data_IF_707120811821
#
_entry.id   IF_707120811821
#
_cell.length_a   1.000
_cell.length_b   1.000
_cell.length_c   1.000
_cell.angle_alpha   90.00
_cell.angle_beta   90.00
_cell.angle_gamma   90.00
#
_symmetry.space_group_name_H-M   'P 1'
#
loop_
_entity.id
_entity.type
_entity.pdbx_description
1 polymer ?
#
# COMPACT_ATOMS: atom_id res chain seq x y z
N UNK A 1 16.41 -32.54 10.09
CA UNK A 1 16.82 -31.19 10.00
C UNK A 1 15.85 -30.16 9.11
N UNK A 2 15.35 -30.85 7.55
CA UNK A 2 14.04 -30.40 6.65
C UNK A 2 13.27 -30.02 7.93
N UNK A 3 12.49 -30.95 8.33
CA UNK A 3 10.85 -30.89 8.85
C UNK A 3 11.36 -29.66 9.71
N UNK A 4 12.31 -29.93 10.72
CA UNK A 4 11.82 -28.81 11.74
C UNK A 4 12.18 -27.11 10.82
N UNK A 5 13.20 -26.76 10.25
CA UNK A 5 13.02 -25.87 9.83
C UNK A 5 11.84 -25.03 8.48
N UNK A 6 10.97 -26.18 7.85
CA UNK A 6 9.92 -25.99 7.50
C UNK A 6 8.71 -25.93 8.05
N UNK A 7 8.68 -26.48 9.60
CA UNK A 7 7.71 -25.86 10.83
C UNK A 7 7.97 -24.16 10.99
N UNK A 8 9.14 -24.05 11.23
CA UNK A 8 9.64 -22.72 11.76
C UNK A 8 9.24 -21.91 10.22
N UNK A 9 9.40 -21.81 9.33
CA UNK A 9 8.91 -20.90 8.53
C UNK A 9 7.65 -21.04 8.37
N UNK A 10 6.85 -22.10 8.03
CA UNK A 10 4.99 -21.89 8.25
C UNK A 10 5.12 -21.15 9.32
N UNK A 11 5.11 -21.43 10.26
CA UNK A 11 5.00 -20.70 11.86
C UNK A 11 5.63 -19.29 11.62
N UNK A 12 6.08 -18.76 11.01
CA UNK A 12 7.09 -17.42 10.94
C UNK A 12 5.78 -17.09 9.58
N UNK A 13 6.02 -17.79 8.77
CA UNK A 13 4.51 -16.98 8.16
C UNK A 13 3.23 -16.41 8.18
N UNK A 14 3.22 -17.45 8.98
CA UNK A 14 1.45 -17.27 9.71
C UNK A 14 1.40 -16.03 10.48
N UNK A 15 2.37 -15.79 11.76
CA UNK A 15 2.62 -15.04 12.73
C UNK A 15 2.96 -13.31 11.97
N UNK A 16 3.88 -12.97 11.13
CA UNK A 16 4.16 -12.05 10.51
C UNK A 16 3.64 -11.67 9.55
N UNK A 17 2.99 -12.80 8.74
CA UNK A 17 1.68 -12.29 8.07
C UNK A 17 0.66 -11.81 8.34
N UNK A 18 0.12 -12.56 9.49
CA UNK A 18 -1.17 -11.75 9.96
C UNK A 18 -0.89 -10.76 10.95
N UNK A 19 0.26 -10.52 11.57
CA UNK A 19 0.79 -8.96 11.82
C UNK A 19 0.80 -8.01 10.79
N UNK A 20 1.79 -8.03 10.12
CA UNK A 20 1.87 -7.25 8.89
C UNK A 20 0.43 -7.13 8.17
N UNK A 21 -0.47 -8.38 7.42
CA UNK A 21 -2.06 -7.84 7.07
C UNK A 21 -2.97 -6.63 8.17
N UNK A 22 -3.05 -7.16 9.62
CA UNK A 22 -3.50 -6.53 11.14
C UNK A 22 -3.39 -5.01 10.18
N UNK A 23 -2.37 -4.59 10.53
CA UNK A 23 -1.47 -3.65 10.77
C UNK A 23 -1.89 -2.59 9.43
N UNK A 24 -1.19 -3.76 7.96
CA UNK A 24 -1.60 -2.75 7.05
C UNK A 24 -2.76 -2.65 6.53
N UNK A 25 -3.74 -3.32 7.09
CA UNK A 25 -4.98 -2.67 6.69
C UNK A 25 -5.38 -1.98 7.14
N UNK A 26 -5.05 -1.83 9.10
CA UNK A 26 -5.42 -0.78 9.69
C UNK A 26 -4.75 0.86 8.90
N UNK A 27 -3.62 0.96 8.94
CA UNK A 27 -2.75 2.37 8.30
C UNK A 27 -3.05 2.35 7.49
N UNK A 28 -3.65 1.43 5.84
CA UNK A 28 -4.03 2.04 4.85
C UNK A 28 -5.46 3.12 4.60
N UNK A 29 -6.46 2.02 5.77
CA UNK A 29 -7.40 2.61 5.73
C UNK A 29 -7.22 4.23 6.40
N UNK A 30 -6.72 4.73 7.48
CA UNK A 30 -6.35 5.73 7.78
C UNK A 30 -5.48 6.50 6.66
N UNK A 31 -4.70 6.10 6.03
CA UNK A 31 -4.34 6.87 5.14
C UNK A 31 -5.30 7.61 3.84
N UNK A 32 -5.88 6.60 3.60
CA UNK A 32 -7.19 7.33 2.60
C UNK A 32 -7.94 7.94 3.38
N UNK A 33 -8.63 7.65 4.62
CA UNK A 33 -9.59 8.44 5.11
C UNK A 33 -8.37 10.13 5.85
N UNK A 34 -7.26 10.37 5.60
CA UNK A 34 -6.75 11.52 6.32
C UNK A 34 -6.38 11.63 4.68
N UNK A 35 -5.87 11.70 3.69
CA UNK A 35 -5.92 12.40 2.54
C UNK A 35 -7.46 12.93 2.32
N UNK A 36 -8.06 11.56 1.83
CA UNK A 36 -9.75 12.29 1.06
C UNK A 36 -10.57 12.85 2.16
N UNK A 37 -10.21 13.08 3.18
CA UNK A 37 -11.32 14.29 4.40
C UNK A 37 -11.07 15.15 4.67
N UNK A 38 -9.62 15.45 4.67
CA UNK A 38 -9.00 16.64 4.71
C UNK A 38 -9.27 17.84 3.51
N UNK A 39 -9.43 18.85 3.67
CA UNK A 39 -9.38 20.14 2.57
C UNK A 39 -8.10 20.25 2.09
N UNK A 40 -7.12 20.51 3.14
CA UNK A 40 -5.85 20.12 3.08
C UNK A 40 -5.11 19.88 1.83
N UNK A 41 -5.40 18.02 1.66
CA UNK A 41 -4.89 17.30 1.02
C UNK A 41 -5.43 16.50 -0.05
N UNK A 42 -7.07 16.82 -0.08
CA UNK A 42 -7.96 16.51 -1.20
C UNK A 42 -8.08 16.81 -2.56
N UNK A 43 -7.08 18.42 -2.64
CA UNK A 43 -7.17 18.79 -3.79
C UNK A 43 -5.54 18.83 -4.01
N UNK A 44 -4.87 18.18 -3.28
CA UNK A 44 -3.18 18.01 -3.54
C UNK A 44 -3.18 16.84 -4.46
N UNK A 45 -2.30 16.80 -5.34
CA UNK A 45 -2.25 16.10 -6.23
C UNK A 45 -1.19 14.72 -6.19
N UNK A 46 0.15 15.00 -5.10
CA UNK A 46 0.88 14.14 -4.82
C UNK A 46 -0.02 13.06 -3.54
N UNK A 47 -1.04 13.90 -2.67
CA UNK A 47 -1.73 13.43 -1.79
C UNK A 47 -2.87 12.57 -2.56
N UNK A 48 -2.97 12.54 -3.93
CA UNK A 48 -4.05 11.78 -4.54
C UNK A 48 -3.41 10.37 -4.79
N UNK A 49 -2.20 10.83 -5.03
CA UNK A 49 -1.09 9.58 -6.14
C UNK A 49 -0.84 8.64 -4.64
N UNK A 50 -0.45 8.95 -3.31
CA UNK A 50 -1.00 8.72 -1.84
C UNK A 50 -1.86 7.60 -1.78
N UNK A 51 -3.24 8.35 -1.97
CA UNK A 51 -4.20 7.78 -1.64
C UNK A 51 -4.42 6.39 -2.50
N UNK A 52 -4.38 6.57 -3.75
CA UNK A 52 -4.08 5.07 -4.84
C UNK A 52 -3.78 4.54 -4.74
N UNK A 53 -2.21 4.85 -4.36
CA UNK A 53 -1.11 3.72 -3.55
C UNK A 53 -1.72 3.29 -2.66
N UNK A 54 -2.20 4.08 -1.22
CA UNK A 54 -3.00 3.57 -0.27
C UNK A 54 -4.37 2.35 -0.26
N UNK A 55 -5.08 2.77 -1.53
CA UNK A 55 -5.88 1.77 -2.26
C UNK A 55 -5.43 0.77 -2.58
N UNK A 56 -4.10 0.78 -3.59
CA UNK A 56 -3.56 -0.57 -3.49
C UNK A 56 -3.18 -1.59 -2.58
N UNK A 57 -2.25 -1.21 -2.15
CA UNK A 57 -1.62 -1.52 -0.48
C UNK A 57 -2.90 -2.11 0.30
N UNK A 58 -3.91 -1.41 0.15
CA UNK A 58 -4.95 -2.25 0.87
C UNK A 58 -5.81 -3.58 0.41
N UNK A 59 -5.76 -3.54 -1.01
CA UNK A 59 -6.50 -4.74 -1.74
C UNK A 59 -5.60 -5.90 -1.90
N UNK A 60 -4.44 -5.40 -2.03
CA UNK A 60 -3.03 -6.14 -2.11
C UNK A 60 -2.74 -7.05 -0.37
N UNK A 61 -2.99 -6.42 0.62
CA UNK A 61 -3.28 -6.88 2.16
C UNK A 61 -4.69 -7.93 2.07
N UNK A 62 -5.66 -7.67 1.70
CA UNK A 62 -7.06 -8.49 1.85
C UNK A 62 -6.91 -9.34 0.86
N UNK A 63 -6.45 -9.43 -0.03
CA UNK A 63 -6.68 -10.36 -1.72
C UNK A 63 -5.31 -11.01 -1.61
N UNK A 64 -3.62 -10.05 -1.84
CA UNK A 64 -2.71 -11.46 -1.55
C UNK A 64 -2.03 -12.00 -0.30
N UNK A 65 -2.41 -11.09 0.63
CA UNK A 65 -1.62 -11.76 1.92
C UNK A 65 -2.65 -12.72 2.59
N UNK A 66 -4.05 -12.42 2.39
CA UNK A 66 -4.76 -13.50 3.70
C UNK A 66 -4.89 -14.31 2.76
N UNK A 67 -4.79 -14.70 1.32
CA UNK A 67 -4.78 -15.63 0.75
C UNK A 67 -3.42 -16.31 1.11
N UNK A 68 -2.27 -15.87 1.33
CA UNK A 68 -1.15 -16.66 1.38
C UNK A 68 -0.88 -17.11 2.89
N UNK A 69 -1.77 -16.69 3.97
CA UNK A 69 -1.85 -17.21 5.32
C UNK A 69 -2.56 -18.38 5.14
N UNK A 70 -3.58 -18.07 4.59
CA UNK A 70 -5.04 -19.43 4.54
C UNK A 70 -4.16 -20.38 3.92
N UNK A 71 -3.52 -20.27 3.08
CA UNK A 71 -2.51 -21.26 2.35
C UNK A 71 -1.81 -21.91 3.30
N UNK A 72 -0.95 -21.17 3.87
CA UNK A 72 0.39 -21.61 5.21
C UNK A 72 -0.87 -22.04 6.52
N UNK A 73 -1.93 -22.29 6.63
CA UNK A 73 -2.54 -22.99 7.65
C UNK A 73 -3.46 -23.81 7.48
N UNK A 74 -3.76 -23.92 6.13
CA UNK A 74 -4.31 -25.24 6.01
C UNK A 74 -3.30 -26.28 5.29
N UNK A 75 -2.27 -26.08 4.53
CA UNK A 75 -1.36 -26.74 4.15
C UNK A 75 -1.70 -27.47 2.96
N UNK A 76 -2.92 -27.13 2.62
CA UNK A 76 -3.45 -27.51 1.14
C UNK A 76 -3.14 -26.31 -0.02
N UNK A 77 -2.35 -26.34 -1.05
CA UNK A 77 -2.23 -25.44 -1.60
C UNK A 77 -3.55 -26.09 -2.54
N UNK A 78 -4.68 -25.50 -2.36
CA UNK A 78 -5.72 -25.38 -3.73
C UNK A 78 -5.56 -24.57 -4.68
N UNK A 79 -4.33 -24.06 -4.91
CA UNK A 79 -3.70 -23.53 -5.67
C UNK A 79 -3.28 -24.17 -6.47
N UNK A 80 -3.44 -25.83 -5.91
CA UNK A 80 -2.64 -26.92 -7.20
C UNK A 80 -3.57 -27.48 -7.66
N UNK A 81 -5.01 -27.33 -6.87
CA UNK A 81 -6.27 -28.01 -7.91
C UNK A 81 -6.77 -27.07 -8.89
N UNK A 82 -6.82 -25.56 -8.36
CA UNK A 82 -8.04 -24.69 -9.55
C UNK A 82 -6.71 -24.07 -10.67
N UNK A 83 -6.89 -24.34 -11.52
CA UNK A 83 -5.82 -23.45 -12.94
C UNK A 83 -6.27 -21.90 -12.41
N UNK A 84 -8.09 -21.92 -12.55
CA UNK A 84 -8.96 -20.24 -12.46
C UNK A 84 -7.81 -19.87 -11.27
N UNK A 85 -8.08 -20.14 -10.22
CA UNK A 85 -7.51 -19.63 -9.16
C UNK A 85 -5.65 -19.67 -9.43
N UNK A 86 -5.09 -20.15 -9.67
CA UNK A 86 -3.50 -20.27 -9.97
C UNK A 86 -3.53 -19.09 -10.77
N UNK A 87 -3.99 -18.61 -12.05
CA UNK A 87 -3.93 -17.26 -12.96
C UNK A 87 -4.28 -16.64 -12.00
N UNK A 88 -5.53 -16.48 -11.35
CA UNK A 88 -6.32 -14.87 -10.82
C UNK A 88 -5.35 -14.65 -9.37
N UNK A 89 -4.61 -15.71 -8.85
CA UNK A 89 -3.67 -14.78 -8.27
C UNK A 89 -2.76 -14.18 -8.59
N UNK A 90 -1.71 -14.43 -9.14
CA UNK A 90 -0.91 -13.86 -10.42
C UNK A 90 -1.64 -12.51 -10.92
N UNK A 91 -2.74 -12.77 -11.76
CA UNK A 91 -2.84 -11.07 -12.08
C UNK A 91 -3.00 -10.45 -11.08
N UNK A 92 -3.72 -10.51 -9.86
CA UNK A 92 -4.24 -9.66 -9.23
C UNK A 92 -3.34 -8.94 -7.95
N UNK A 93 -2.09 -10.16 -7.80
CA UNK A 93 -0.74 -9.85 -6.91
C UNK A 93 0.53 -8.82 -7.43
N UNK A 94 0.14 -8.98 -9.18
CA UNK A 94 0.89 -8.04 -10.37
C UNK A 94 0.32 -7.01 -10.41
N UNK A 95 -0.89 -6.88 -10.78
CA UNK A 95 -1.92 -5.76 -10.84
C UNK A 95 -1.52 -4.54 -9.78
N UNK A 96 -1.83 -5.28 -8.55
CA UNK A 96 -2.12 -4.23 -7.69
C UNK A 96 0.12 -3.94 -7.07
N UNK A 97 0.50 -5.09 -7.13
CA UNK A 97 2.03 -4.64 -6.87
C UNK A 97 2.58 -4.00 -7.96
N UNK A 98 2.75 -3.64 -9.05
CA UNK A 98 2.28 -3.06 -10.32
C UNK A 98 2.48 -1.39 -9.92
N UNK A 99 0.57 -1.14 -9.77
CA UNK A 99 0.02 -0.42 -9.69
C UNK A 99 0.71 0.51 -8.63
N UNK A 100 0.78 -0.02 -7.52
CA UNK A 100 1.70 0.62 -6.02
C UNK A 100 3.05 0.86 -6.87
N UNK A 101 3.32 0.44 -6.71
CA UNK A 101 5.37 1.41 -7.66
C UNK A 101 5.24 2.31 -8.51
N UNK A 102 4.17 1.98 -9.45
CA UNK A 102 3.85 2.93 -10.59
C UNK A 102 3.28 4.41 -9.57
N UNK A 103 2.53 4.00 -8.79
CA UNK A 103 1.66 5.49 -7.94
C UNK A 103 3.42 6.14 -6.85
N UNK A 104 3.82 5.03 -6.62
CA UNK A 104 5.08 5.96 -5.90
C UNK A 104 6.10 6.56 -6.96
N UNK A 105 6.29 6.23 -8.14
CA UNK A 105 7.02 6.89 -8.74
C UNK A 105 5.74 8.39 -9.38
N UNK A 106 4.80 8.01 -9.55
CA UNK A 106 4.17 9.02 -9.58
C UNK A 106 4.04 10.54 -8.42
N UNK A 107 4.16 9.93 -7.62
CA UNK A 107 4.03 10.75 -6.51
C UNK A 107 5.34 11.17 -6.20
N UNK A 108 6.91 11.02 -6.20
CA UNK A 108 8.08 11.09 -6.63
C UNK A 108 8.01 12.61 -7.61
N UNK A 109 7.19 12.20 -9.61
CA UNK A 109 7.53 13.32 -10.26
C UNK A 109 6.84 14.66 -9.92
N UNK A 110 5.59 14.03 -9.59
CA UNK A 110 4.31 15.16 -8.96
C UNK A 110 4.94 16.33 -7.95
N UNK A 111 6.03 15.44 -6.92
CA UNK A 111 6.43 16.47 -5.84
C UNK A 111 7.72 17.07 -6.50
N UNK A 112 8.61 16.71 -7.92
CA UNK A 112 9.09 17.47 -8.02
C UNK A 112 8.69 18.55 -9.04
N UNK A 113 7.19 18.19 -9.65
CA UNK A 113 6.86 19.12 -9.96
C UNK A 113 5.91 20.53 -9.34
N UNK A 114 5.46 20.03 -8.33
CA UNK A 114 4.95 20.99 -7.05
C UNK A 114 6.11 21.70 -6.42
N UNK A 115 7.45 21.09 -6.46
CA UNK A 115 7.96 22.15 -5.70
C UNK A 115 9.20 22.90 -7.15
N UNK A 116 8.88 23.15 -8.41
CA UNK A 116 9.46 23.70 -9.34
C UNK A 116 9.30 25.16 -9.21
N UNK A 117 10.46 26.14 -9.21
CA UNK A 117 10.58 27.56 -9.41
C UNK A 117 9.89 27.84 -10.58
N UNK A 118 9.93 26.99 -11.62
CA UNK A 118 8.86 27.90 -12.81
C UNK A 118 7.43 27.79 -12.56
N UNK A 119 6.62 28.68 -12.70
CA UNK A 119 5.08 28.85 -12.75
C UNK A 119 4.49 27.58 -13.87
N UNK A 120 5.08 27.95 -14.87
CA UNK A 120 4.67 27.02 -16.51
C UNK A 120 4.71 25.97 -15.93
N UNK A 121 5.61 24.70 -15.04
CA UNK A 121 6.28 23.72 -15.03
C UNK A 121 5.56 23.28 -13.51
N UNK A 122 5.15 24.08 -12.64
CA UNK A 122 3.89 23.90 -11.92
C UNK A 122 2.43 23.99 -11.99
N UNK A 123 2.21 24.42 -13.44
CA UNK A 123 0.78 24.45 -13.54
C UNK A 123 0.37 23.80 -14.88
N UNK A 124 1.81 23.35 -15.43
CA UNK A 124 1.18 22.04 -16.17
C UNK A 124 0.77 20.26 -15.82
N UNK A 125 0.87 19.95 -14.36
CA UNK A 125 0.70 18.92 -13.88
C UNK A 125 -1.00 19.39 -12.68
N UNK A 126 -2.13 19.10 -13.76
CA UNK A 126 -3.29 19.28 -13.16
C UNK A 126 -3.73 18.09 -12.51
N UNK A 127 -4.80 18.29 -11.22
CA UNK A 127 -5.80 17.15 -10.68
C UNK A 127 -6.10 16.06 -11.72
N UNK A 128 -6.78 16.75 -12.90
CA UNK A 128 -7.36 16.18 -14.02
C UNK A 128 -6.32 15.42 -14.74
N UNK A 129 -4.99 15.53 -14.75
CA UNK A 129 -4.16 15.04 -15.71
C UNK A 129 -3.65 13.81 -14.59
N UNK A 130 -3.25 14.37 -13.43
CA UNK A 130 -3.29 13.01 -12.69
C UNK A 130 -4.07 11.61 -12.64
N UNK A 131 -5.41 12.03 -12.59
CA UNK A 131 -6.56 10.93 -12.70
C UNK A 131 -6.64 10.41 -14.11
N UNK A 132 -5.93 11.13 -14.74
CA UNK A 132 -6.16 10.43 -16.66
C UNK A 132 -5.26 9.58 -16.71
N UNK A 133 -3.77 10.01 -16.47
CA UNK A 133 -2.82 9.32 -16.17
C UNK A 133 -3.08 7.85 -15.08
N UNK A 134 -3.45 8.47 -13.98
CA UNK A 134 -3.53 6.86 -12.83
C UNK A 134 -4.43 5.96 -13.51
N UNK A 135 -5.77 6.23 -14.46
CA UNK A 135 -6.51 5.50 -14.72
C UNK A 135 -5.91 4.59 -16.30
N UNK A 136 -5.13 5.64 -17.23
CA UNK A 136 -4.36 4.36 -18.12
C UNK A 136 -3.27 3.52 -17.50
N UNK A 137 -2.81 3.93 -16.63
CA UNK A 137 -1.37 2.79 -16.13
C UNK A 137 -2.09 1.68 -15.23
N UNK A 138 -3.36 1.93 -14.44
CA UNK A 138 -4.17 0.51 -14.32
C UNK A 138 -4.55 -0.01 -15.56
N UNK A 139 -5.18 0.78 -16.37
CA UNK A 139 -5.20 0.08 -17.75
C UNK A 139 -4.36 -1.05 -17.94
N UNK A 140 -2.90 -0.27 -18.53
CA UNK A 140 -1.70 -0.90 -18.83
C UNK A 140 -1.06 -1.84 -17.76
N UNK A 141 -1.54 -2.14 -16.65
CA UNK A 141 -0.90 -3.00 -15.43
C UNK A 141 -2.05 -4.13 -15.44
N UNK A 142 -3.14 -4.10 -15.86
CA UNK A 142 -4.37 -4.76 -16.00
C UNK A 142 -4.21 -5.52 -16.55
N UNK A 143 -3.65 -5.19 -18.02
CA UNK A 143 -3.99 -5.96 -19.32
C UNK A 143 -2.50 -6.54 -19.27
N UNK A 144 -1.00 -6.04 -18.77
CA UNK A 144 -0.37 -6.48 -18.92
C UNK A 144 -0.39 -7.89 -17.72
N UNK A 145 -0.82 -7.97 -16.68
CA UNK A 145 -0.67 -9.22 -15.72
C UNK A 145 -2.10 -9.76 -16.45
N UNK A 146 -2.75 -9.63 -17.22
CA UNK A 146 -3.66 -10.89 -17.24
C UNK A 146 -2.55 -11.87 -19.05
N UNK A 147 -1.66 -10.97 -19.45
CA UNK A 147 -0.94 -11.95 -19.98
C UNK A 147 -0.26 -12.95 -19.40
N UNK A 148 0.56 -12.20 -18.09
CA UNK A 148 0.93 -12.83 -17.26
C UNK A 148 0.46 -14.32 -16.33
N UNK A 149 -0.93 -13.62 -16.10
CA UNK A 149 -1.70 -14.91 -15.91
C UNK A 149 -2.25 -16.05 -16.70
N UNK A 150 -2.03 -15.49 -18.54
CA UNK A 150 -2.49 -16.55 -19.00
C UNK A 150 -1.41 -17.66 -18.64
N UNK A 151 -0.09 -17.24 -19.32
CA UNK A 151 1.24 -17.80 -19.52
C UNK A 151 1.54 -18.95 -18.21
N UNK A 152 0.76 -18.74 -17.04
CA UNK A 152 0.72 -19.38 -15.65
C UNK A 152 -0.17 -20.68 -15.53
N UNK A 153 0.61 -21.96 -15.28
CA UNK A 153 0.07 -22.96 -15.13
C UNK A 153 -0.28 -23.61 -14.05
N UNK A 154 -0.37 -25.24 -13.49
CA UNK A 154 0.05 -25.63 -12.42
C UNK A 154 1.00 -26.74 -13.16
N UNK A 155 2.12 -27.01 -12.41
CA UNK A 155 2.97 -28.24 -12.45
C UNK A 155 3.35 -29.06 -11.16
N UNK A 156 3.13 -30.76 -11.36
CA UNK A 156 2.64 -31.01 -10.64
C UNK A 156 3.92 -31.48 -8.88
N UNK A 157 5.24 -31.23 -9.53
CA UNK A 157 6.76 -30.94 -8.67
C UNK A 157 6.61 -29.52 -8.19
N UNK A 158 6.36 -28.70 -8.68
CA UNK A 158 6.40 -27.28 -8.61
C UNK A 158 5.28 -26.45 -7.76
N UNK A 159 4.30 -26.61 -8.58
CA UNK A 159 3.04 -25.68 -7.90
C UNK A 159 2.72 -24.89 -8.96
N UNK A 160 2.25 -24.03 -8.86
CA UNK A 160 1.39 -22.93 -9.77
C UNK A 160 2.78 -22.46 -10.14
N UNK A 161 3.02 -22.20 -11.60
CA UNK A 161 4.06 -21.15 -11.79
C UNK A 161 3.97 -20.91 -13.17
N UNK A 162 5.01 -20.01 -14.20
CA UNK A 162 5.45 -19.85 -15.60
C UNK A 162 5.80 -20.93 -16.10
N UNK A 163 4.61 -21.57 -16.68
CA UNK A 163 5.18 -22.79 -17.61
C UNK A 163 5.70 -22.34 -19.05
N UNK A 164 5.55 -21.49 -19.60
CA UNK A 164 6.17 -20.72 -21.08
C UNK A 164 7.57 -20.56 -20.61
N UNK A 165 8.57 -20.52 -21.02
CA UNK A 165 10.09 -20.55 -21.03
C UNK A 165 10.07 -18.65 -21.66
N UNK A 166 9.86 -18.85 -22.78
CA UNK A 166 10.21 -17.46 -23.24
C UNK A 166 9.64 -16.42 -22.05
N UNK A 167 8.80 -16.61 -21.67
CA UNK A 167 8.21 -15.59 -20.85
C UNK A 167 8.51 -15.85 -19.51
N UNK A 168 9.35 -16.99 -19.00
CA UNK A 168 9.94 -16.87 -17.74
C UNK A 168 11.52 -16.25 -18.36
N UNK A 169 11.80 -16.27 -19.29
CA UNK A 169 12.79 -15.60 -19.97
C UNK A 169 12.86 -14.16 -19.48
N UNK A 170 11.44 -13.66 -19.71
CA UNK A 170 11.01 -12.50 -19.94
C UNK A 170 10.86 -11.67 -18.91
N UNK A 171 10.09 -12.57 -17.43
CA UNK A 171 10.08 -12.21 -16.13
C UNK A 171 11.54 -12.03 -15.66
N UNK A 172 12.38 -13.14 -16.02
CA UNK A 172 13.79 -12.99 -15.27
C UNK A 172 14.20 -11.47 -15.85
N UNK A 173 14.19 -11.09 -16.72
CA UNK A 173 15.04 -10.35 -17.67
C UNK A 173 14.93 -9.10 -17.71
N UNK A 174 13.99 -8.92 -17.49
CA UNK A 174 13.08 -7.72 -17.62
C UNK A 174 12.23 -7.13 -16.61
N UNK A 175 10.86 -8.21 -16.36
CA UNK A 175 9.86 -7.82 -15.60
C UNK A 175 10.23 -7.56 -13.72
N UNK A 176 11.01 -8.58 -13.50
CA UNK A 176 11.65 -8.39 -11.80
C UNK A 176 12.71 -7.38 -12.06
N UNK A 177 13.87 -7.90 -12.92
CA UNK A 177 14.73 -6.55 -12.20
C UNK A 177 14.93 -4.65 -12.96
N UNK A 178 13.98 -4.76 -14.03
CA UNK A 178 13.55 -3.32 -14.81
C UNK A 178 12.68 -2.85 -14.19
N UNK A 179 11.30 -3.84 -14.91
CA UNK A 179 9.82 -2.93 -13.90
C UNK A 179 9.48 -3.05 -12.77
N UNK A 180 9.87 -4.32 -12.04
CA UNK A 180 9.98 -4.33 -10.79
C UNK A 180 10.55 -3.77 -9.57
N UNK A 181 11.75 -3.30 -10.04
CA UNK A 181 13.20 -3.16 -9.41
C UNK A 181 13.64 -1.45 -9.93
N UNK A 182 14.66 -1.95 -10.86
CA UNK A 182 15.51 -1.01 -11.29
C UNK A 182 15.00 0.58 -12.13
N UNK A 183 14.08 0.43 -12.49
CA UNK A 183 13.04 1.78 -13.05
C UNK A 183 12.57 2.32 -11.91
N UNK A 184 11.52 1.77 -10.94
CA UNK A 184 10.78 2.50 -10.02
C UNK A 184 11.93 2.59 -9.28
N UNK A 185 12.71 2.40 -8.80
CA UNK A 185 13.94 2.67 -7.57
C UNK A 185 14.36 4.25 -8.07
N UNK A 186 15.13 3.87 -9.87
CA UNK A 186 16.24 5.21 -10.15
C UNK A 186 14.86 6.25 -10.74
N UNK A 187 13.96 5.89 -10.92
CA UNK A 187 12.39 7.01 -11.47
C UNK A 187 12.14 7.92 -9.61
N UNK A 188 12.02 7.09 -8.66
CA UNK A 188 11.48 7.44 -7.36
C UNK A 188 12.52 8.78 -7.10
N UNK A 189 13.84 7.73 -6.97
CA UNK A 189 15.10 8.51 -6.46
C UNK A 189 15.34 9.61 -6.94
N UNK A 190 15.65 9.36 -7.95
CA UNK A 190 15.95 10.76 -9.09
C UNK A 190 14.58 11.74 -9.14
N UNK A 191 13.77 12.05 -8.79
CA UNK A 191 12.41 12.89 -8.68
C UNK A 191 12.87 13.34 -7.30
N UNK A 192 12.76 12.44 -6.43
CA UNK A 192 12.73 12.55 -4.85
C UNK A 192 13.86 13.80 -4.61
N UNK A 193 15.45 13.31 -5.03
CA UNK A 193 16.21 14.02 -5.07
C UNK A 193 16.03 15.67 -5.50
N UNK A 194 15.65 15.64 -6.51
CA UNK A 194 15.42 16.75 -7.35
C UNK A 194 14.27 17.79 -6.75
N UNK A 195 13.09 17.06 -6.14
CA UNK A 195 12.11 17.58 -5.32
C UNK A 195 12.88 17.95 -3.98
N UNK A 196 13.36 17.44 -3.36
CA UNK A 196 14.50 17.77 -2.00
C UNK A 196 15.14 19.32 -2.55
N UNK A 197 15.78 19.17 -3.14
CA UNK A 197 16.93 20.16 -3.68
C UNK A 197 15.62 21.61 -3.99
N UNK A 198 14.68 21.74 -4.58
CA UNK A 198 14.12 22.56 -4.88
C UNK A 198 13.33 23.27 -3.66
N UNK A 199 12.79 21.99 -2.76
CA UNK A 199 12.09 22.61 -1.24
C UNK A 199 13.54 23.35 -0.77
N UNK A 200 14.73 22.75 -0.38
CA UNK A 200 15.67 23.77 0.12
C UNK A 200 16.40 24.95 -0.09
N UNK A 201 15.90 24.76 -1.91
CA UNK A 201 16.22 26.02 -2.40
C UNK A 201 14.34 27.31 -1.80
N UNK A 202 13.76 26.75 -1.92
CA UNK A 202 12.34 27.72 -1.78
C UNK A 202 12.31 27.97 -0.42
N UNK A 203 13.29 27.39 0.54
CA UNK A 203 13.34 27.89 1.68
C UNK A 203 14.24 29.67 1.93
N UNK A 204 14.24 29.85 0.80
CA UNK A 204 15.47 31.19 0.81
C UNK A 204 14.14 32.36 -0.13
N UNK A 205 13.19 32.07 -0.65
CA UNK A 205 12.43 33.09 -1.11
C UNK A 205 11.55 32.96 -0.55
N UNK A 206 10.28 34.49 -0.97
CA UNK A 206 9.35 34.60 -0.42
C UNK A 206 7.74 34.32 -1.04
N UNK A 207 7.47 32.83 -0.44
CA UNK A 207 6.38 32.21 -0.09
C UNK A 207 5.61 32.10 0.70
N UNK A 208 4.08 31.92 0.72
CA UNK A 208 3.72 32.33 2.00
C UNK A 208 3.81 30.81 2.72
N UNK A 209 4.06 31.06 3.77
CA UNK A 209 4.71 30.04 5.14
C UNK A 209 3.87 29.10 4.83
N UNK A 210 2.20 29.00 5.07
CA UNK A 210 1.12 27.95 5.27
C UNK A 210 2.01 27.04 3.91
N UNK A 211 2.08 27.65 2.81
CA UNK A 211 2.01 26.23 1.44
C UNK A 211 3.81 25.73 1.50
N UNK A 212 4.81 26.76 2.03
CA UNK A 212 6.05 26.13 2.03
C UNK A 212 6.22 24.69 3.43
N UNK A 213 5.45 24.73 4.51
CA UNK A 213 5.35 23.98 5.19
C UNK A 213 4.59 22.81 4.87
N UNK A 214 3.62 22.64 4.07
CA UNK A 214 3.28 21.78 3.64
C UNK A 214 4.27 21.01 2.59
N UNK A 215 3.99 21.40 1.70
CA UNK A 215 5.32 20.97 0.22
C UNK A 215 6.45 20.57 1.09
N UNK A 216 7.22 21.03 1.91
CA UNK A 216 8.59 20.48 2.73
C UNK A 216 8.05 19.12 3.69
N UNK A 217 6.74 19.41 4.32
CA UNK A 217 6.36 18.13 5.20
C UNK A 217 6.09 17.10 3.78
N UNK A 218 5.33 17.35 2.68
CA UNK A 218 4.58 16.09 1.92
C UNK A 218 6.19 16.06 1.39
N UNK A 219 7.17 16.53 0.93
CA UNK A 219 8.56 15.91 0.49
C UNK A 219 8.83 15.18 1.64
N UNK A 220 8.96 15.41 2.84
CA UNK A 220 9.74 14.44 3.39
C UNK A 220 9.04 13.47 3.81
N UNK A 221 8.01 13.12 3.81
CA UNK A 221 6.95 11.68 3.55
C UNK A 221 7.12 11.27 2.31
N UNK A 222 7.26 11.69 1.15
CA UNK A 222 7.74 10.65 -0.11
C UNK A 222 8.95 10.50 -0.24
N UNK A 223 9.99 11.28 0.06
CA UNK A 223 11.77 10.71 -0.10
C UNK A 223 11.66 9.75 2.00
N UNK A 224 10.97 9.73 2.57
CA UNK A 224 11.13 8.45 3.33
C UNK A 224 10.42 7.32 3.16
N UNK A 225 9.51 7.48 2.28
CA UNK A 225 8.68 6.63 1.69
C UNK A 225 9.27 6.00 0.52
N UNK A 226 10.05 6.60 0.06
CA UNK A 226 11.15 6.11 -0.90
C UNK A 226 12.22 5.31 -0.71
N UNK A 227 12.65 5.94 0.95
CA UNK A 227 13.86 5.28 1.45
C UNK A 227 13.45 3.80 1.90
N UNK A 228 12.47 3.71 2.52
CA UNK A 228 11.81 2.35 3.05
C UNK A 228 11.23 1.30 1.52
N UNK A 229 10.38 2.14 0.81
CA UNK A 229 10.33 1.32 -0.44
C UNK A 229 11.47 1.10 -0.97
N UNK A 230 12.67 1.43 -1.05
CA UNK A 230 13.83 0.48 -1.82
C UNK A 230 14.93 -0.41 -0.82
N UNK A 231 14.61 0.30 0.37
CA UNK A 231 15.00 -0.71 1.60
C UNK A 231 14.30 -2.31 1.45
N UNK A 232 13.21 -2.41 1.58
CA UNK A 232 12.30 -3.23 1.71
C UNK A 232 11.72 -3.96 0.18
N UNK A 233 11.82 -3.44 -1.11
CA UNK A 233 11.90 -4.11 -2.36
C UNK A 233 12.73 -5.03 -2.75
N UNK A 234 14.19 -4.43 -2.88
CA UNK A 234 15.39 -4.47 -3.32
C UNK A 234 15.74 -6.18 -2.98
N UNK A 235 15.33 -6.36 -1.42
CA UNK A 235 15.79 -8.25 -1.30
C UNK A 235 15.00 -8.94 -1.95
N UNK A 236 13.82 -8.94 -2.07
CA UNK A 236 12.91 -9.39 -3.17
C UNK A 236 12.78 -9.29 -3.95
N UNK A 237 13.07 -8.66 -4.98
CA UNK A 237 13.18 -8.74 -6.13
C UNK A 237 14.43 -9.31 -6.63
N UNK A 238 15.94 -9.62 -6.00
CA UNK A 238 17.20 -10.08 -5.92
C UNK A 238 16.37 -11.90 -5.75
N UNK A 239 15.66 -12.02 -4.55
CA UNK A 239 14.81 -13.80 -4.13
C UNK A 239 14.05 -13.78 -5.30
N UNK A 240 13.38 -13.30 -5.98
CA UNK A 240 12.49 -13.43 -7.10
C UNK A 240 13.13 -13.99 -8.27
N UNK A 241 14.20 -13.12 -8.62
CA UNK A 241 15.13 -13.74 -9.76
C UNK A 241 15.85 -14.84 -9.81
N UNK A 242 16.66 -15.22 -8.69
CA UNK A 242 17.15 -16.42 -7.68
C UNK A 242 15.69 -17.48 -7.97
N UNK A 243 14.54 -17.37 -7.40
CA UNK A 243 13.81 -18.68 -7.33
C UNK A 243 13.14 -19.24 -8.53
N UNK A 244 13.11 -18.08 -9.38
CA UNK A 244 12.48 -18.27 -10.93
C UNK A 244 13.71 -19.42 -12.06
N UNK A 245 15.10 -18.73 -11.52
CA UNK A 245 16.09 -19.37 -12.48
C UNK A 245 16.35 -20.80 -11.52
N UNK A 246 16.50 -21.19 -10.34
CA UNK A 246 17.13 -22.00 -9.74
C UNK A 246 15.41 -22.71 -8.90
N UNK A 247 14.86 -23.25 -9.77
CA UNK A 247 13.26 -23.58 -9.37
C UNK A 247 13.89 -25.38 -8.80
N UNK A 248 13.73 -25.42 -7.19
CA UNK A 248 13.49 -26.43 -6.48
C UNK A 248 12.40 -27.82 -6.43
N UNK A 249 12.99 -28.76 -6.59
CA UNK A 249 12.00 -29.88 -6.61
C UNK A 249 11.45 -29.97 -5.16
N UNK A 250 10.70 -30.16 -4.92
CA UNK A 250 9.76 -30.54 -3.77
C UNK A 250 10.08 -32.27 -2.85
N UNK A 251 10.84 -32.41 -3.83
CA UNK A 251 11.76 -34.15 -3.80
C UNK A 251 13.18 -33.77 -2.74
N UNK A 252 13.63 -32.67 -3.17
CA UNK A 252 14.55 -32.43 -2.52
C UNK A 252 14.99 -31.61 -1.16
N UNK A 253 14.33 -32.77 0.37
CA UNK A 253 14.17 -32.29 1.39
C UNK A 253 14.89 -31.16 2.20
N UNK A 254 16.22 -30.59 2.05
CA UNK A 254 16.63 -30.26 2.61
C UNK A 254 17.06 -28.51 2.19
N UNK A 255 17.32 -28.43 0.40
CA UNK A 255 17.60 -27.61 -0.21
C UNK A 255 16.19 -26.86 -0.26
N UNK A 256 14.90 -27.49 -0.25
CA UNK A 256 13.58 -26.83 -0.18
C UNK A 256 13.37 -26.35 0.79
N UNK A 257 13.74 -26.81 2.02
CA UNK A 257 13.19 -26.28 3.42
C UNK A 257 13.67 -24.81 3.33
N UNK A 258 15.41 -24.61 2.75
CA UNK A 258 15.99 -23.38 3.21
C UNK A 258 15.46 -22.29 1.78
N UNK A 259 15.09 -22.62 0.99
CA UNK A 259 14.98 -22.29 0.10
C UNK A 259 13.30 -21.79 0.44
N UNK A 260 12.42 -22.55 0.90
CA UNK A 260 11.32 -21.80 1.16
C UNK A 260 11.39 -20.77 2.47
N UNK A 261 12.11 -21.29 3.22
CA UNK A 261 12.57 -19.87 4.20
C UNK A 261 12.83 -19.00 3.84
N UNK A 262 13.66 -18.59 3.01
CA UNK A 262 14.24 -17.88 2.33
C UNK A 262 12.51 -17.08 1.43
N UNK A 263 12.03 -17.82 0.58
CA UNK A 263 10.80 -17.23 -0.04
C UNK A 263 9.92 -16.34 0.89
N UNK A 264 10.07 -17.41 1.98
CA UNK A 264 8.91 -16.58 3.11
C UNK A 264 9.33 -15.10 3.86
N UNK A 265 11.08 -14.68 3.87
CA UNK A 265 11.61 -13.80 4.42
C UNK A 265 11.27 -13.16 2.94
N UNK A 266 11.65 -12.92 2.29
CA UNK A 266 11.62 -12.39 0.76
C UNK A 266 10.47 -11.38 0.23
N UNK A 267 8.99 -12.88 0.72
CA UNK A 267 7.87 -11.83 0.80
C UNK A 267 7.36 -11.19 2.25
N UNK A 268 7.76 -11.26 3.03
CA UNK A 268 8.09 -10.67 4.43
C UNK A 268 8.08 -9.34 4.32
N UNK A 269 9.34 -9.10 3.82
CA UNK A 269 9.77 -7.69 3.22
C UNK A 269 9.02 -7.03 2.08
N UNK A 270 8.52 -7.53 1.01
CA UNK A 270 7.78 -6.91 0.18
C UNK A 270 6.40 -6.67 0.86
N UNK A 271 5.81 -7.23 1.74
CA UNK A 271 4.51 -7.12 1.97
C UNK A 271 4.62 -6.18 3.37
N UNK A 272 5.71 -6.00 4.16
CA UNK A 272 6.22 -4.49 4.95
C UNK A 272 6.26 -3.56 4.31
N UNK A 273 6.83 -3.34 3.20
CA UNK A 273 6.40 -2.80 2.11
C UNK A 273 5.20 -1.87 1.49
N UNK A 274 4.24 -2.66 1.63
CA UNK A 274 3.16 -2.17 1.13
C UNK A 274 2.06 -1.64 2.43
N UNK A 275 2.30 -2.23 4.31
CA UNK A 275 2.24 -1.56 5.18
C UNK A 275 2.24 -0.41 5.69
N UNK A 276 3.47 -0.38 5.27
CA UNK A 276 4.96 0.79 6.08
C UNK A 276 4.21 1.84 5.65
N UNK A 277 3.79 2.67 4.69
CA UNK A 277 3.23 4.12 4.21
C UNK A 277 2.86 4.82 5.27
N UNK A 278 1.65 4.56 6.03
CA UNK A 278 1.24 4.52 7.03
C UNK A 278 1.99 5.34 8.29
N UNK A 279 2.89 4.71 8.72
CA UNK A 279 4.27 4.26 9.68
C UNK A 279 4.81 5.39 9.63
N UNK A 280 5.29 5.60 8.33
CA UNK A 280 6.54 6.42 7.55
C UNK A 280 5.57 8.23 7.43
N UNK A 281 4.20 8.11 6.99
CA UNK A 281 3.47 9.30 7.04
C UNK A 281 3.40 9.44 8.65
N UNK A 282 3.23 9.05 9.56
CA UNK A 282 2.89 9.22 11.36
C UNK A 282 4.07 9.99 11.34
N UNK A 283 5.73 9.19 11.31
CA UNK A 283 6.83 9.35 11.73
C UNK A 283 7.35 10.70 11.12
N UNK A 284 7.28 11.05 9.55
CA UNK A 284 7.86 11.90 9.26
C UNK A 284 7.09 13.55 9.31
N UNK A 285 5.66 13.28 9.67
CA UNK A 285 4.96 14.84 9.56
C UNK A 285 4.05 14.99 10.91
N UNK A 286 4.49 16.35 11.36
CA UNK A 286 3.99 16.25 12.80
C UNK A 286 2.77 16.76 12.07
N UNK A 287 2.87 17.15 11.04
CA UNK A 287 0.54 17.76 10.62
C UNK A 287 0.11 16.62 10.69
N UNK A 288 0.71 15.59 10.16
CA UNK A 288 -0.07 13.77 9.56
C UNK A 288 -0.84 14.05 11.19
N UNK A 289 0.67 13.81 11.93
CA UNK A 289 0.02 12.96 13.26
C UNK A 289 -0.91 14.19 14.37
N UNK A 290 -1.00 15.33 14.02
CA UNK A 290 -2.34 15.42 14.40
C UNK A 290 -3.62 15.94 13.96
N UNK A 291 -3.62 15.44 12.56
CA UNK A 291 -4.78 15.52 12.08
C UNK A 291 -5.43 14.15 11.84
N UNK A 292 -3.91 13.13 12.52
CA UNK A 292 -4.50 11.62 12.61
C UNK A 292 -5.54 12.12 13.74
N UNK A 293 -4.76 12.17 14.92
CA UNK A 293 -5.01 12.46 17.00
C UNK A 293 -6.59 13.23 16.45
N UNK A 294 -6.47 14.06 15.65
CA UNK A 294 -8.14 15.20 15.74
C UNK A 294 -9.07 14.20 14.98
N UNK A 295 -8.64 13.46 13.94
CA UNK A 295 -9.49 12.94 13.33
C UNK A 295 -10.53 11.77 14.20
N UNK A 296 -9.72 11.02 14.92
CA UNK A 296 -9.57 10.03 15.84
C UNK A 296 -10.37 11.05 17.09
N UNK A 297 -10.14 11.51 17.71
CA UNK A 297 -10.68 12.51 19.05
C UNK A 297 -11.76 12.86 18.22
N UNK A 298 -11.97 13.76 17.07
CA UNK A 298 -13.42 14.42 16.62
C UNK A 298 -14.67 13.31 16.31
N UNK A 299 -13.72 12.55 15.80
CA UNK A 299 -14.86 11.34 15.42
C UNK A 299 -15.43 10.21 16.64
N UNK A 300 -14.77 10.07 17.58
CA UNK A 300 -15.09 9.43 18.95
C UNK A 300 -15.50 10.56 19.88
N UNK A 301 -15.82 11.59 19.85
CA UNK A 301 -15.93 12.81 20.54
C UNK A 301 -17.73 12.96 19.80
N UNK A 302 -17.87 12.53 18.57
CA UNK A 302 -19.05 12.77 17.61
C UNK A 302 -19.61 11.42 18.31
N UNK A 303 -19.32 10.30 17.76
CA UNK A 303 -20.01 9.26 18.50
C UNK A 303 -20.39 9.05 20.07
N UNK A 304 -19.58 9.85 21.07
CA UNK A 304 -20.26 9.93 22.85
C UNK A 304 -21.39 10.81 22.49
N UNK A 305 -21.02 12.10 22.07
CA UNK A 305 -22.22 12.86 21.93
C UNK A 305 -23.77 12.03 21.22
N UNK A 306 -23.55 11.59 20.16
CA UNK A 306 -24.90 10.55 19.80
C UNK A 306 -24.81 9.61 20.22
N UNK A 307 -24.31 8.55 21.28
CA UNK A 307 -24.45 7.74 22.18
C UNK A 307 -25.23 8.51 23.50
N UNK A 308 -24.57 9.83 24.08
CA UNK A 308 -25.41 10.33 24.96
C UNK A 308 -26.86 11.22 24.82
N UNK A 309 -27.07 11.58 23.40
CA UNK A 309 -28.36 12.05 22.76
C UNK A 309 -29.40 10.61 22.80
N UNK A 310 -29.40 9.71 22.60
CA UNK A 310 -30.25 8.42 22.54
C UNK A 310 -30.70 8.28 24.18
N UNK A 311 -29.69 8.42 25.08
CA UNK A 311 -30.21 8.12 26.21
C UNK A 311 -30.77 9.05 27.40
N UNK A 312 -30.69 10.38 26.73
CA UNK A 312 -31.44 11.34 26.95
C UNK A 312 -33.21 11.14 26.62
N UNK A 313 -33.29 10.87 25.48
CA UNK A 313 -34.52 10.12 24.27
C UNK A 313 -35.42 9.05 25.08
N UNK A 314 -35.10 8.63 26.42
CA UNK A 314 -35.65 7.25 27.01
C UNK A 314 -37.33 7.95 27.07
N UNK A 315 -38.20 7.55 26.44
CA UNK A 315 -39.73 8.13 26.56
C UNK A 315 -40.51 7.87 27.82
N UNK A 316 -39.69 7.73 28.91
CA UNK A 316 -39.99 7.76 30.51
C UNK A 316 -40.06 9.07 30.93
N UNK A 317 -39.45 10.36 30.64
CA UNK A 317 -39.39 11.40 31.29
C UNK A 317 -39.48 12.63 30.43
N UNK A 318 -40.53 12.47 28.81
CA UNK A 318 -41.35 13.66 28.40
C UNK A 318 -42.68 13.68 28.93
N UNK A 319 -43.63 12.59 29.47
CA UNK A 319 -44.57 12.99 30.57
C UNK A 319 -44.42 13.82 31.37
N UNK A 320 -43.43 14.25 32.73
CA UNK A 320 -43.30 14.87 33.78
C UNK A 320 -42.95 16.59 33.24
N UNK A 321 -42.38 16.88 31.88
CA UNK A 321 -42.21 17.95 31.84
C UNK A 321 -43.30 18.78 31.15
N UNK A 322 -44.50 17.94 30.51
CA UNK A 322 -45.39 18.51 30.31
C UNK A 322 -46.90 18.58 30.97
N UNK A 323 -46.47 18.07 32.36
CA UNK A 323 -47.65 17.69 33.34
C UNK A 323 -47.52 19.25 34.08
N UNK A 324 -46.04 19.91 34.68
CA UNK A 324 -46.08 21.34 35.39
C UNK A 324 -46.47 22.32 34.02
N UNK A 325 -46.53 22.65 33.20
CA UNK A 325 -46.68 23.68 32.24
C UNK A 325 -48.45 23.58 32.51
N UNK A 326 -49.19 22.97 32.57
CA UNK A 326 -50.61 23.17 32.62
C UNK A 326 -51.02 23.46 34.08
N UNK A 327 -50.38 23.95 34.84
CA UNK A 327 -50.68 23.79 36.29
C UNK A 327 -50.34 25.23 36.58
N UNK A 328 -49.21 25.88 35.67
CA UNK A 328 -49.01 27.43 35.69
C UNK A 328 -49.63 28.37 34.85
N UNK A 329 -50.72 28.13 33.91
CA UNK A 329 -51.25 29.00 33.71
C UNK A 329 -52.99 29.00 34.43
N UNK A 330 -53.42 28.78 35.30
CA UNK A 330 -54.41 28.41 35.75
C UNK A 330 -54.57 29.24 37.11
N UNK A 331 -53.44 29.77 37.53
CA UNK A 331 -53.63 30.64 38.56
C UNK A 331 -52.79 32.35 38.48
#
# INVERSE_FOLDING_TARGET
MSSTILSFATKYSIYSGTVICSLGIVGNVINILVFTQLKVFRDNRCAFYLTIESIFNFLYMLFGISVNILISIYGDDETGRSLIWCKLRYIIAQTLTSCSFTMVCCTAADEYFSTNYRCNLRQTCTLKLARYLTFILICIWTCHSIIFGYFSNIMPSIGCTISNENYRQYATFFFYPVLGGVLPIVISSFFSMLAYRNVRRIVRRQIPIIRRRLDRQITAMVLLRIVVFICLTVPSIIYHIYAINTPVLRNTSAQYAIVRLLQIIAFSLLNLNHMSSFYVFIMSSSRFRHQVKYFLIKKCWKHIRCCHTENLISPGNAQIFNSNIEHEQNN
#
